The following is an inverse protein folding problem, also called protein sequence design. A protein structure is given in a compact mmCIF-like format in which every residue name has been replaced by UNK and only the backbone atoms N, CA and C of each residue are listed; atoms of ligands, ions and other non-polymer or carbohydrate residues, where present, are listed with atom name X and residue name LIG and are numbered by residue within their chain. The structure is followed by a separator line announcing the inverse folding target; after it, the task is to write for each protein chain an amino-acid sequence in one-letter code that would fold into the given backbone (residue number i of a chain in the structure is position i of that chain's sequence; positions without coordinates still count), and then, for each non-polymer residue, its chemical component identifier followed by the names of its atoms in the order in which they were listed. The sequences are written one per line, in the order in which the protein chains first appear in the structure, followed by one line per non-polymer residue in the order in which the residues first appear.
data_IF_965848222544
#
_entry.id   IF_965848222544
#
_cell.length_a   1.000
_cell.length_b   1.000
_cell.length_c   1.000
_cell.angle_alpha   90.00
_cell.angle_beta   90.00
_cell.angle_gamma   90.00
#
_symmetry.space_group_name_H-M   'P 1'
#
loop_
_entity.id
_entity.type
_entity.pdbx_description
1 polymer ?
#
# COMPACT_ATOMS: atom_id res chain seq x y z
N UNK A 1 -10.86 -5.71 -10.88
CA UNK A 1 -11.60 -5.31 -9.50
C UNK A 1 -10.52 -4.41 -9.11
N UNK A 2 -11.21 -2.95 -8.36
CA UNK A 2 -9.97 -2.33 -7.67
C UNK A 2 -9.68 -2.63 -6.75
N UNK A 3 -7.71 -2.30 -6.55
CA UNK A 3 -7.19 -2.66 -5.52
C UNK A 3 -8.13 -2.68 -4.46
N UNK A 4 -9.16 -1.63 -3.93
CA UNK A 4 -9.36 -1.05 -2.66
C UNK A 4 -10.30 -2.64 -2.05
N UNK A 5 -10.75 -2.94 -3.65
CA UNK A 5 -11.60 -4.38 -2.54
C UNK A 5 -10.69 -5.48 -2.77
N UNK A 6 -9.27 -5.65 -2.98
CA UNK A 6 -8.32 -6.54 -2.60
C UNK A 6 -7.47 -6.20 -1.48
N UNK A 7 -7.49 -5.28 -1.27
CA UNK A 7 -7.53 -4.41 0.21
C UNK A 7 -7.89 -4.81 1.50
N UNK A 8 -9.16 -4.59 0.96
CA UNK A 8 -10.44 -5.01 1.58
C UNK A 8 -10.52 -7.00 2.41
N UNK A 9 -10.49 -7.50 0.87
CA UNK A 9 -10.28 -9.14 1.20
C UNK A 9 -8.92 -9.55 2.23
N UNK A 10 -7.53 -8.94 2.22
CA UNK A 10 -6.57 -8.97 3.06
C UNK A 10 -6.78 -8.21 4.77
N UNK A 11 -7.38 -7.40 4.56
CA UNK A 11 -8.21 -6.95 6.06
C UNK A 11 -8.78 -8.06 6.35
N UNK A 12 -9.56 -8.30 5.70
CA UNK A 12 -10.51 -9.75 6.09
C UNK A 12 -10.05 -10.86 6.45
N UNK A 13 -9.47 -11.32 6.05
CA UNK A 13 -8.09 -12.93 5.82
C UNK A 13 -7.58 -13.07 6.95
N UNK A 14 -6.79 -11.29 6.72
CA UNK A 14 -5.43 -11.59 8.04
C UNK A 14 -5.70 -10.53 9.55
N UNK A 15 -7.39 -10.29 9.43
CA UNK A 15 -8.58 -9.67 10.68
C UNK A 15 -6.95 -8.51 11.08
N UNK A 16 -6.52 -7.63 9.78
CA UNK A 16 -5.74 -6.29 10.33
C UNK A 16 -6.31 -5.35 9.35
N UNK A 17 -5.97 -3.89 9.60
CA UNK A 17 -6.33 -2.58 9.21
C UNK A 17 -4.77 -2.23 8.42
N UNK A 18 -5.43 -1.61 6.70
CA UNK A 18 -4.91 -1.35 5.86
C UNK A 18 -5.66 0.42 5.93
N UNK A 19 -4.72 1.12 6.67
CA UNK A 19 -5.02 2.52 6.29
C UNK A 19 -4.33 2.85 4.80
N UNK A 20 -5.04 3.58 4.36
CA UNK A 20 -4.86 3.85 3.17
C UNK A 20 -4.40 5.60 3.17
N UNK A 21 -3.13 6.05 3.39
CA UNK A 21 -2.62 7.51 3.19
C UNK A 21 -3.22 8.41 1.97
N UNK A 22 -3.63 9.78 2.52
CA UNK A 22 -4.15 10.50 0.87
C UNK A 22 -3.56 10.61 -0.18
N UNK A 23 -1.97 10.36 0.05
CA UNK A 23 -0.96 10.35 -0.59
C UNK A 23 -0.77 8.87 -1.62
N UNK A 24 -1.58 7.70 -1.74
CA UNK A 24 -1.37 6.61 -1.62
C UNK A 24 -2.71 7.07 -3.09
N UNK A 25 -3.76 7.69 -2.15
CA UNK A 25 -5.22 7.84 -3.09
C UNK A 25 -4.90 8.63 -4.16
N UNK A 26 -4.23 9.57 -3.83
CA UNK A 26 -4.03 10.24 -5.12
C UNK A 26 -3.56 9.60 -6.01
N UNK A 27 -1.70 9.17 -5.62
CA UNK A 27 -1.23 8.51 -7.26
C UNK A 27 -2.31 7.48 -7.81
N UNK A 28 -2.98 6.77 -7.24
CA UNK A 28 -4.51 5.85 -7.83
C UNK A 28 -5.26 6.79 -8.61
N UNK A 29 -5.44 7.72 -8.46
CA UNK A 29 -6.46 8.90 -8.91
C UNK A 29 -6.23 9.30 -10.25
N UNK A 30 -4.52 9.75 -9.74
CA UNK A 30 -3.49 10.28 -11.29
C UNK A 30 -3.37 9.25 -11.93
N UNK A 31 -3.81 8.20 -11.83
CA UNK A 31 -2.86 6.77 -12.62
C UNK A 31 -1.08 7.06 -12.76
N UNK A 32 -0.64 7.37 -11.14
CA UNK A 32 1.11 7.80 -10.97
C UNK A 32 1.12 6.70 -10.16
N UNK A 33 0.69 5.28 -10.30
CA UNK A 33 0.85 4.41 -9.11
C UNK A 33 1.79 3.16 -10.58
N UNK A 34 2.92 2.94 -10.09
CA UNK A 34 4.06 2.25 -11.11
C UNK A 34 4.18 0.90 -10.46
N UNK A 35 4.33 0.63 -9.45
CA UNK A 35 3.64 -1.15 -8.69
C UNK A 35 2.10 -1.60 -9.06
N UNK A 36 1.85 -2.02 -9.88
CA UNK A 36 0.92 -2.81 -10.08
C UNK A 36 0.18 -2.97 -9.33
N UNK A 37 -1.49 -2.91 -9.29
CA UNK A 37 -2.13 -3.77 -8.17
C UNK A 37 -1.60 -5.07 -6.64
N UNK A 38 -1.44 -6.20 -7.88
CA UNK A 38 -0.81 -7.17 -7.24
C UNK A 38 0.32 -7.12 -6.82
N UNK A 39 1.74 -6.09 -6.93
CA UNK A 39 2.35 -5.99 -6.56
C UNK A 39 2.95 -5.71 -4.83
N UNK A 40 1.97 -4.74 -5.14
CA UNK A 40 1.36 -3.85 -3.27
C UNK A 40 0.76 -5.02 -2.84
N UNK A 41 -0.31 -6.07 -3.27
CA UNK A 41 -0.98 -6.85 -2.17
C UNK A 41 0.22 -7.82 -2.06
N UNK A 42 1.36 -8.23 -2.59
CA UNK A 42 2.61 -8.81 -2.63
C UNK A 42 3.03 -8.51 -1.34
N UNK A 43 3.41 -7.15 -1.64
CA UNK A 43 4.26 -6.44 -0.53
C UNK A 43 3.77 -6.50 0.74
N UNK A 44 2.25 -6.07 0.97
CA UNK A 44 1.66 -6.47 1.84
C UNK A 44 1.53 -7.72 2.65
N UNK A 45 1.01 -8.94 1.68
CA UNK A 45 1.26 -10.31 2.34
C UNK A 45 2.92 -10.70 2.95
N UNK A 46 3.47 -10.18 1.88
CA UNK A 46 5.03 -10.54 2.69
C UNK A 46 5.36 -9.72 4.00
N UNK A 47 5.06 -8.11 4.42
CA UNK A 47 4.98 -8.09 5.67
C UNK A 47 4.10 -8.61 6.79
N UNK A 48 3.30 -8.78 6.31
CA UNK A 48 1.54 -9.75 6.95
C UNK A 48 3.03 -10.74 7.70
N UNK A 49 3.42 -11.64 6.87
CA UNK A 49 4.34 -12.96 7.07
C UNK A 49 5.58 -12.82 8.00
N UNK A 50 6.07 -11.78 8.04
CA UNK A 50 6.92 -11.13 9.03
C UNK A 50 6.91 -10.67 9.81
N UNK A 51 5.93 -9.80 10.19
CA UNK A 51 5.30 -8.96 11.26
C UNK A 51 3.85 -9.30 11.55
N UNK A 52 3.60 -11.36 11.97
CA UNK A 52 2.12 -11.32 12.22
C UNK A 52 1.29 -11.05 13.68
N UNK A 53 2.16 -10.21 14.07
CA UNK A 53 1.86 -9.28 15.24
C UNK A 53 0.87 -8.01 14.52
N UNK A 54 1.37 -7.50 13.68
CA UNK A 54 0.85 -6.18 13.49
C UNK A 54 -0.71 -6.61 13.19
N UNK A 55 -1.42 -5.65 13.47
CA UNK A 55 -2.77 -5.09 13.53
C UNK A 55 -3.22 -4.31 12.77
N UNK A 56 -2.24 -3.07 12.20
CA UNK A 56 -2.15 -1.77 11.65
C UNK A 56 -1.12 -1.43 10.26
N UNK A 57 -1.70 -1.68 9.27
CA UNK A 57 -0.60 -1.43 7.92
C UNK A 57 -1.17 -0.22 7.67
N UNK A 58 -0.09 0.72 7.34
CA UNK A 58 -0.37 2.25 6.56
C UNK A 58 0.64 2.05 5.02
N UNK A 59 -0.35 2.05 4.09
CA UNK A 59 -0.06 2.39 2.88
C UNK A 59 0.14 3.98 2.52
N UNK A 60 1.73 4.04 2.16
CA UNK A 60 1.86 5.71 1.49
C UNK A 60 2.85 5.84 0.52
N UNK A 61 2.72 6.90 -0.12
CA UNK A 61 4.08 6.79 -0.89
C UNK A 61 4.96 7.38 -0.19
N UNK A 62 6.35 7.06 -0.76
CA UNK A 62 7.33 8.20 -0.79
C UNK A 62 7.88 9.22 -1.88
N UNK A 63 7.27 10.55 -1.24
CA UNK A 63 8.09 11.18 -2.36
C UNK A 63 9.95 11.75 -2.32
N UNK A 64 10.30 11.16 -3.03
CA UNK A 64 11.42 11.82 -3.65
C UNK A 64 10.72 13.04 -3.91
N UNK A 65 11.09 14.02 -3.53
CA UNK A 65 11.50 15.47 -3.56
C UNK A 65 10.82 15.93 -4.64
N UNK A 66 9.71 16.68 -4.95
CA UNK A 66 9.38 18.05 -5.68
C UNK A 66 9.53 18.00 -6.76
N UNK A 67 10.94 17.72 -7.12
CA UNK A 67 11.36 17.83 -8.24
C UNK A 67 11.96 16.15 -9.26
N UNK A 68 11.44 15.53 -8.70
CA UNK A 68 11.97 14.04 -9.15
C UNK A 68 11.01 13.37 -10.45
N UNK A 69 11.65 13.13 -11.05
CA UNK A 69 10.94 12.35 -12.40
C UNK A 69 10.77 11.31 -12.35
N UNK A 70 11.00 10.59 -11.20
CA UNK A 70 10.87 9.00 -10.82
C UNK A 70 9.25 8.43 -10.22
N UNK A 71 9.29 7.09 -10.93
CA UNK A 71 8.16 6.36 -10.11
C UNK A 71 7.74 5.81 -9.13
N UNK A 72 6.80 5.91 -8.63
CA UNK A 72 6.20 5.95 -7.02
C UNK A 72 6.57 4.84 -6.27
N UNK A 73 7.84 4.50 -5.36
CA UNK A 73 7.57 3.13 -4.49
C UNK A 73 6.92 3.24 -3.19
N UNK A 74 5.90 2.34 -2.87
CA UNK A 74 4.96 2.61 -1.59
C UNK A 74 5.94 1.51 -0.67
N UNK A 75 6.31 2.24 0.57
CA UNK A 75 6.37 1.87 1.98
C UNK A 75 4.69 1.60 2.45
N UNK A 76 4.54 0.14 2.58
CA UNK A 76 3.90 -0.29 4.43
C UNK A 76 4.81 -0.13 5.33
N UNK A 77 4.24 1.10 6.41
CA UNK A 77 4.35 1.47 7.57
C UNK A 77 3.90 0.59 8.12
N UNK A 78 4.65 -0.08 9.28
CA UNK A 78 4.44 -0.61 10.79
C UNK A 78 4.71 0.59 11.90
N UNK A 79 3.26 0.55 12.75
CA UNK A 79 3.36 1.10 14.33
C UNK A 79 4.35 1.14 15.35
#
# INVERSE_FOLDING_TARGET
MSIFSKLQEIESKHNVKVHQGEDFKQALYNGKMTDSEDCIIDKIELILKHYPESQDLSLSTYQSDETSDDEFCYSVVLP
#
